data_IF_832628293878
#
_entry.id   IF_832628293878
#
_cell.length_a   1.000
_cell.length_b   1.000
_cell.length_c   1.000
_cell.angle_alpha   90.00
_cell.angle_beta   90.00
_cell.angle_gamma   90.00
#
_symmetry.space_group_name_H-M   'P 1'
#
loop_
_entity.id
_entity.type
_entity.pdbx_description
1 polymer ?
#
# COMPACT_ATOMS: atom_id res chain seq x y z
N UNK A 1 -20.18 20.18 2.53
CA UNK A 1 -21.17 20.46 1.78
C UNK A 1 -21.63 18.77 1.34
N UNK A 2 -23.07 18.81 1.13
CA UNK A 2 -23.82 17.93 0.28
C UNK A 2 -24.67 18.83 -1.05
N UNK A 3 -24.20 18.23 -2.24
CA UNK A 3 -24.97 19.25 -3.51
C UNK A 3 -25.55 17.81 -4.41
N UNK A 4 -26.49 18.22 -4.78
CA UNK A 4 -27.32 17.69 -5.86
C UNK A 4 -27.07 17.87 -7.44
N UNK A 5 -26.50 19.11 -7.17
CA UNK A 5 -26.46 20.21 -8.60
C UNK A 5 -25.13 19.25 -9.69
N UNK A 6 -24.37 18.83 -8.88
CA UNK A 6 -22.77 18.31 -9.63
C UNK A 6 -23.06 16.67 -8.93
N UNK A 7 -22.96 15.79 -10.23
CA UNK A 7 -23.38 14.27 -9.85
C UNK A 7 -22.05 13.59 -9.51
N UNK A 8 -20.98 14.55 -9.05
CA UNK A 8 -19.53 14.24 -8.89
C UNK A 8 -19.00 14.64 -7.57
N UNK A 9 -17.78 13.79 -6.69
CA UNK A 9 -17.32 14.30 -5.14
C UNK A 9 -16.57 15.79 -5.97
N UNK A 10 -16.56 16.83 -5.44
CA UNK A 10 -15.60 18.15 -5.57
C UNK A 10 -14.93 17.74 -4.61
N UNK A 11 -13.94 18.01 -4.26
CA UNK A 11 -12.53 17.94 -3.04
C UNK A 11 -11.63 19.02 -3.45
N UNK A 12 -11.42 19.44 -2.24
CA UNK A 12 -10.37 20.83 -2.59
C UNK A 12 -8.93 20.39 -2.83
N UNK A 13 -7.79 21.02 -3.56
CA UNK A 13 -6.92 20.66 -4.12
C UNK A 13 -5.96 19.84 -3.17
N UNK A 14 -6.29 20.27 -1.80
CA UNK A 14 -5.21 19.32 -1.20
C UNK A 14 -5.67 18.25 -0.34
N UNK A 15 -6.98 17.82 -0.59
CA UNK A 15 -7.56 16.38 -0.39
C UNK A 15 -7.01 15.75 -1.33
N UNK A 16 -7.76 16.21 -2.56
CA UNK A 16 -7.70 15.54 -3.98
C UNK A 16 -6.61 15.26 -4.93
N UNK A 17 -5.39 16.12 -4.30
CA UNK A 17 -3.99 15.20 -4.87
C UNK A 17 -3.94 13.54 -3.85
N UNK A 18 -3.55 13.94 -2.31
CA UNK A 18 -3.33 12.72 -1.85
C UNK A 18 -4.08 11.52 -2.06
N UNK A 19 -5.67 12.01 -2.46
CA UNK A 19 -6.68 11.13 -2.24
C UNK A 19 -6.99 10.22 -3.84
N UNK A 20 -6.07 10.91 -4.86
CA UNK A 20 -6.65 10.25 -6.36
C UNK A 20 -4.80 9.64 -6.50
N UNK A 21 -3.56 9.91 -5.28
CA UNK A 21 -2.53 9.31 -5.44
C UNK A 21 -2.63 7.82 -4.92
N UNK A 22 -3.52 7.58 -3.48
CA UNK A 22 -4.39 7.32 -2.92
C UNK A 22 -4.70 5.73 -3.73
N UNK A 23 -5.92 6.32 -4.39
CA UNK A 23 -7.12 5.99 -4.83
C UNK A 23 -6.43 5.05 -6.28
N UNK A 24 -5.32 5.62 -7.18
CA UNK A 24 -4.51 5.54 -8.13
C UNK A 24 -3.27 3.69 -8.05
N UNK A 25 -3.59 4.43 -6.49
CA UNK A 25 -2.47 3.04 -5.85
C UNK A 25 -3.25 1.79 -5.95
N UNK A 26 -4.59 1.97 -4.78
CA UNK A 26 -5.06 0.78 -4.80
C UNK A 26 -5.90 0.38 -5.96
N UNK A 27 -6.04 0.98 -7.18
CA UNK A 27 -6.84 0.92 -8.17
C UNK A 27 -5.52 0.41 -9.43
N UNK A 28 -4.50 0.23 -8.90
CA UNK A 28 -3.19 -0.30 -9.72
C UNK A 28 -3.15 -1.63 -10.48
N UNK A 29 -3.86 -2.64 -10.39
CA UNK A 29 -4.14 -3.95 -10.67
C UNK A 29 -5.29 -3.58 -11.98
N UNK A 30 -5.99 -2.47 -12.01
CA UNK A 30 -7.12 -2.24 -13.25
C UNK A 30 -6.23 -1.41 -14.21
N UNK A 31 -7.13 -2.17 -15.44
CA UNK A 31 -6.43 -1.61 -16.78
C UNK A 31 -6.89 0.07 -16.45
N UNK A 32 -6.04 1.33 -16.92
CA UNK A 32 -6.21 2.64 -17.27
C UNK A 32 -6.61 2.86 -18.37
N UNK A 33 -7.69 3.62 -19.21
CA UNK A 33 -7.98 4.53 -20.10
C UNK A 33 -7.75 5.83 -20.00
N UNK A 34 -7.42 6.38 -21.63
CA UNK A 34 -7.01 7.64 -21.55
C UNK A 34 -7.97 8.79 -20.65
N UNK A 35 -7.82 9.88 -20.01
CA UNK A 35 -8.31 10.60 -19.46
C UNK A 35 -9.68 11.41 -20.03
N UNK A 36 -10.66 11.43 -19.47
CA UNK A 36 -11.86 12.08 -19.74
C UNK A 36 -12.24 13.45 -18.99
N UNK A 37 -12.22 14.45 -19.48
CA UNK A 37 -12.27 15.68 -19.16
C UNK A 37 -13.90 15.18 -18.00
N UNK A 38 -14.15 15.66 -17.03
CA UNK A 38 -13.18 16.77 -15.82
C UNK A 38 -12.25 15.76 -14.79
N UNK A 39 -12.16 14.35 -15.09
CA UNK A 39 -11.50 13.15 -14.52
C UNK A 39 -9.99 13.01 -15.00
N UNK A 40 -9.82 13.26 -13.65
CA UNK A 40 -7.32 12.72 -13.79
C UNK A 40 -7.20 11.69 -13.82
N UNK A 41 -8.47 10.61 -13.88
CA UNK A 41 -7.92 8.60 -13.25
C UNK A 41 -9.30 8.57 -14.02
N UNK A 42 -9.14 7.10 -15.55
CA UNK A 42 -10.48 6.71 -15.59
C UNK A 42 -10.12 5.26 -15.85
N UNK A 43 -10.69 4.08 -15.83
CA UNK A 43 -10.14 2.51 -15.45
C UNK A 43 -11.26 1.83 -16.62
N UNK A 44 -10.67 1.13 -17.13
CA UNK A 44 -11.36 0.27 -18.12
C UNK A 44 -12.60 -0.49 -17.25
N UNK A 45 -14.02 -0.52 -17.57
CA UNK A 45 -15.24 -0.86 -17.15
C UNK A 45 -15.32 -1.95 -17.29
N UNK A 46 -14.87 -2.69 -18.68
CA UNK A 46 -14.85 -4.29 -18.87
C UNK A 46 -13.41 -4.64 -18.37
N UNK A 47 -13.01 -4.81 -17.39
CA UNK A 47 -11.55 -5.27 -16.40
C UNK A 47 -12.26 -4.74 -15.20
N UNK A 48 -13.19 -4.41 -14.68
CA UNK A 48 -13.84 -4.25 -13.62
C UNK A 48 -14.58 -5.34 -13.09
N UNK A 49 -14.75 -6.22 -12.07
CA UNK A 49 -15.68 -7.13 -11.90
C UNK A 49 -16.92 -6.64 -11.32
N UNK A 50 -17.91 -7.20 -11.64
CA UNK A 50 -19.16 -6.50 -11.27
C UNK A 50 -19.93 -7.16 -9.86
N UNK A 51 -20.27 -6.95 -8.68
CA UNK A 51 -20.22 -6.79 -7.95
C UNK A 51 -21.81 -6.83 -7.43
N UNK A 52 -22.80 -7.29 -6.36
CA UNK A 52 -24.02 -6.39 -6.40
C UNK A 52 -24.30 -5.29 -6.18
N UNK A 53 -23.51 -4.30 -5.65
CA UNK A 53 -23.45 -3.03 -5.55
C UNK A 53 -23.09 -1.76 -6.53
N UNK A 54 -22.34 -2.46 -7.71
CA UNK A 54 -21.85 -1.96 -9.35
C UNK A 54 -20.30 -2.93 -9.25
N UNK A 55 -19.46 -1.71 -9.52
CA UNK A 55 -18.09 -1.97 -10.08
C UNK A 55 -17.46 -2.13 -8.82
N UNK A 56 -16.97 -3.57 -8.69
CA UNK A 56 -15.61 -3.92 -7.84
C UNK A 56 -14.33 -3.18 -7.82
N UNK A 57 -14.84 -1.83 -7.33
CA UNK A 57 -13.19 -0.79 -7.28
C UNK A 57 -12.95 -0.75 -5.49
N UNK A 58 -11.80 -0.31 -5.25
CA UNK A 58 -11.61 0.24 -3.77
C UNK A 58 -12.59 0.94 -2.84
N UNK A 59 -12.95 0.41 -2.01
CA UNK A 59 -14.13 0.87 -0.64
C UNK A 59 -13.33 2.42 -0.67
N UNK A 60 -14.02 3.74 -0.41
CA UNK A 60 -14.14 4.51 -0.04
C UNK A 60 -14.72 5.07 1.28
N UNK A 61 -14.17 5.12 2.34
CA UNK A 61 -14.93 5.70 3.54
C UNK A 61 -14.48 6.98 4.22
N UNK A 62 -15.53 7.84 4.78
CA UNK A 62 -15.73 8.98 5.01
C UNK A 62 -15.91 9.22 6.61
N UNK A 63 -14.86 9.09 7.41
CA UNK A 63 -15.14 9.51 9.00
C UNK A 63 -15.31 10.39 9.51
N UNK A 64 -16.97 10.72 10.11
CA UNK A 64 -16.97 12.12 11.01
C UNK A 64 -17.09 11.85 12.11
N UNK A 65 -16.74 13.13 12.44
CA UNK A 65 -16.69 13.09 13.82
C UNK A 65 -17.92 12.62 14.81
N UNK A 66 -18.20 11.86 15.31
CA UNK A 66 -18.92 11.49 16.35
C UNK A 66 -19.61 9.55 15.59
N UNK A 67 -18.08 9.09 14.96
CA UNK A 67 -17.52 7.68 15.08
C UNK A 67 -18.91 6.74 15.20
N UNK A 68 -20.11 6.60 14.50
CA UNK A 68 -20.68 4.84 14.45
C UNK A 68 -20.18 4.67 12.84
N UNK A 69 -18.91 3.90 13.23
CA UNK A 69 -18.87 2.77 11.95
C UNK A 69 -19.98 2.04 12.30
N UNK A 70 -20.92 2.04 11.90
CA UNK A 70 -21.79 0.74 12.08
C UNK A 70 -21.51 -0.74 11.73
N UNK A 71 -20.92 -1.40 13.07
CA UNK A 71 -21.21 -2.61 12.77
C UNK A 71 -21.94 -2.94 14.40
N UNK A 72 -23.35 -2.92 13.55
CA UNK A 72 -24.62 -3.68 14.38
C UNK A 72 -24.65 -4.81 14.20
N UNK A 73 -23.61 -6.03 14.57
CA UNK A 73 -24.27 -7.01 14.64
C UNK A 73 -23.04 -7.66 15.48
N UNK A 74 -23.29 -7.67 16.60
CA UNK A 74 -23.11 -8.42 17.93
C UNK A 74 -23.64 -9.97 18.11
N UNK A 75 -24.57 -10.60 17.54
CA UNK A 75 -25.00 -11.32 17.48
C UNK A 75 -25.46 -12.18 16.27
N UNK A 76 -24.64 -13.23 16.19
CA UNK A 76 -24.66 -14.42 14.78
C UNK A 76 -23.64 -15.09 14.11
N UNK A 77 -22.76 -14.47 14.79
CA UNK A 77 -21.61 -15.62 14.33
C UNK A 77 -20.60 -16.22 15.52
N UNK A 78 -21.29 -17.50 15.81
CA UNK A 78 -21.06 -18.60 16.40
C UNK A 78 -20.91 -19.54 15.78
N UNK A 79 -19.34 -19.73 15.11
CA UNK A 79 -19.18 -20.44 14.11
C UNK A 79 -17.23 -20.81 14.69
N UNK A 80 -17.19 -21.97 15.07
CA UNK A 80 -16.15 -22.14 15.66
C UNK A 80 -14.38 -21.91 14.93
N UNK A 81 -13.08 -22.17 15.80
CA UNK A 81 -12.00 -21.55 15.21
C UNK A 81 -10.85 -22.10 14.42
N UNK A 82 -10.41 -21.01 13.70
CA UNK A 82 -8.87 -21.59 13.29
C UNK A 82 -8.49 -20.03 13.47
N UNK A 83 -6.62 -19.91 13.46
CA UNK A 83 -6.25 -18.75 13.75
C UNK A 83 -6.10 -18.23 12.53
N UNK A 84 -5.93 -16.67 12.79
CA UNK A 84 -5.49 -15.84 12.18
C UNK A 84 -4.69 -14.68 12.04
N UNK A 85 -3.42 -14.69 12.43
CA UNK A 85 -2.26 -14.17 12.87
C UNK A 85 -2.35 -12.85 11.42
N UNK A 86 -1.90 -11.36 11.97
CA UNK A 86 -2.04 -10.53 10.75
C UNK A 86 -0.69 -10.90 10.67
N UNK A 87 -0.25 -10.78 9.57
CA UNK A 87 1.10 -10.43 9.22
C UNK A 87 1.93 -8.98 9.34
N UNK A 88 2.23 -8.63 10.63
CA UNK A 88 2.48 -7.00 10.68
C UNK A 88 3.86 -6.88 10.01
N UNK A 89 4.16 -6.62 8.74
CA UNK A 89 5.50 -5.95 8.01
C UNK A 89 6.16 -5.55 8.88
N UNK A 90 6.82 -5.93 9.47
CA UNK A 90 7.86 -5.84 10.50
C UNK A 90 9.06 -4.60 10.01
N UNK A 91 9.22 -3.12 10.29
CA UNK A 91 10.57 -2.48 9.99
C UNK A 91 11.21 -3.22 10.49
N UNK A 92 12.04 -3.58 9.90
CA UNK A 92 13.72 -4.19 10.50
C UNK A 92 14.25 -2.59 11.38
N UNK A 93 14.72 -2.72 12.66
CA UNK A 93 15.47 -1.46 13.29
C UNK A 93 17.35 -1.65 12.63
N UNK A 94 17.47 -0.88 11.81
CA UNK A 94 18.75 -0.47 11.48
C UNK A 94 19.22 -0.32 12.92
N UNK A 95 20.16 -1.23 13.29
CA UNK A 95 21.30 -1.36 14.36
C UNK A 95 22.67 -1.62 13.54
N UNK A 96 23.14 -0.33 13.78
CA UNK A 96 24.41 0.30 13.14
C UNK A 96 24.84 1.46 14.20
N UNK A 97 25.46 0.81 15.51
CA UNK A 97 26.05 1.67 16.28
C UNK A 97 27.03 1.23 17.13
N UNK A 98 28.29 1.11 16.41
CA UNK A 98 29.58 1.61 17.76
C UNK A 98 29.82 0.71 18.66
N UNK A 99 31.07 0.12 18.82
CA UNK A 99 32.05 -0.11 19.86
C UNK A 99 31.95 -2.02 20.36
N UNK A 100 33.38 -1.96 21.02
CA UNK A 100 34.74 -1.56 20.80
C UNK A 100 35.42 -2.69 21.14
N UNK A 101 37.12 -2.28 21.12
CA UNK A 101 38.29 -3.63 21.72
C UNK A 101 38.65 -4.64 21.43
N UNK A 102 39.34 -5.30 20.66
CA UNK A 102 40.24 -6.46 21.44
C UNK A 102 40.88 -6.98 19.98
N UNK A 103 42.63 -6.83 20.57
CA UNK A 103 43.82 -6.67 19.91
C UNK A 103 44.05 -8.27 19.49
N UNK A 104 45.11 -8.32 18.06
CA UNK A 104 45.62 -9.39 17.48
C UNK A 104 46.83 -8.99 16.39
N UNK A 105 47.45 -9.43 16.90
CA UNK A 105 49.30 -8.73 16.18
C UNK A 105 49.61 -8.86 14.60
N UNK A 106 49.82 -8.51 13.77
CA UNK A 106 50.17 -8.54 12.15
C UNK A 106 51.50 -9.54 12.30
N UNK A 107 51.10 -10.33 11.56
CA UNK A 107 52.26 -11.56 10.70
C UNK A 107 52.09 -11.19 9.39
N UNK A 108 53.46 -10.60 9.32
CA UNK A 108 54.31 -10.67 8.04
C UNK A 108 53.81 -11.86 6.84
N UNK A 109 53.46 -10.99 5.62
CA UNK A 109 54.29 -11.28 4.35
C UNK A 109 55.05 -12.58 3.94
N UNK A 110 54.80 -12.88 2.91
CA UNK A 110 55.44 -12.97 1.84
C UNK A 110 54.95 -13.33 0.34
N UNK A 111 54.79 -12.38 -0.65
CA UNK A 111 55.87 -12.44 -1.48
C UNK A 111 56.00 -13.24 -2.34
N UNK A 112 55.61 -13.30 -3.59
CA UNK A 112 55.90 -13.88 -5.01
C UNK A 112 54.95 -15.20 -5.51
N UNK A 113 54.62 -14.97 -6.62
CA UNK A 113 53.95 -15.97 -7.62
C UNK A 113 53.14 -15.41 -8.63
N UNK A 114 53.56 -14.73 -9.85
CA UNK A 114 53.21 -14.36 -11.27
C UNK A 114 52.82 -15.18 -11.96
N UNK A 115 51.89 -15.18 -12.57
CA UNK A 115 51.83 -15.90 -14.15
C UNK A 115 50.16 -16.55 -14.91
N UNK A 116 49.74 -16.55 -16.01
CA UNK A 116 48.01 -16.11 -16.32
C UNK A 116 47.58 -17.20 -16.88
N UNK A 117 46.17 -17.03 -17.06
CA UNK A 117 45.79 -16.86 -18.67
C UNK A 117 45.25 -18.67 -19.19
N UNK A 118 43.81 -18.63 -18.86
CA UNK A 118 42.98 -19.83 -19.58
C UNK A 118 41.45 -19.31 -19.63
N UNK A 119 41.88 -18.94 -20.81
CA UNK A 119 41.05 -19.29 -21.62
C UNK A 119 39.47 -20.08 -21.48
#
# INVERSE_FOLDING_TARGET
MISTTVPYTTLHSRVYRPFLKAFARATSRIQRVPKVKPFDLCLNSSKLGSTRMGYGIAQIDVILKGGKSGRYWPELAGAGGAGGGVPGVRRRRAAGGAGGGGRGIPARRPSAGVRPGQV
#
